data_IF_979858992467
#
_entry.id   IF_979858992467
#
_cell.length_a   1.000
_cell.length_b   1.000
_cell.length_c   1.000
_cell.angle_alpha   90.00
_cell.angle_beta   90.00
_cell.angle_gamma   90.00
#
_symmetry.space_group_name_H-M   'P 1'
#
loop_
_entity.id
_entity.type
_entity.pdbx_description
1 polymer ?
#
# COMPACT_ATOMS: atom_id res chain seq x y z
N UNK A 1 -8.73 -1.88 18.69
CA UNK A 1 -7.53 -2.97 18.09
C UNK A 1 -6.21 -2.97 18.60
N UNK A 2 -5.80 -3.90 19.02
CA UNK A 2 -4.44 -3.76 19.59
C UNK A 2 -3.22 -4.25 18.01
N UNK A 3 -1.47 -4.34 17.95
CA UNK A 3 -0.77 -4.30 17.08
C UNK A 3 -1.12 -5.83 16.35
N UNK A 4 -1.68 -6.60 17.33
CA UNK A 4 -2.09 -8.14 17.25
C UNK A 4 -2.99 -7.96 16.97
N UNK A 5 -4.06 -7.55 16.52
CA UNK A 5 -5.34 -7.59 16.55
C UNK A 5 -5.30 -7.49 14.53
N UNK A 6 -4.22 -6.99 14.00
CA UNK A 6 -4.43 -6.70 12.81
C UNK A 6 -2.82 -7.69 11.84
N UNK A 7 -3.04 -7.69 10.65
CA UNK A 7 -1.90 -8.24 9.49
C UNK A 7 -1.56 -6.86 9.19
N UNK A 8 0.07 -6.79 8.90
CA UNK A 8 0.53 -5.46 8.20
C UNK A 8 1.81 -6.21 7.45
N UNK A 9 1.25 -5.89 5.89
CA UNK A 9 2.28 -6.30 5.00
C UNK A 9 2.55 -5.06 3.82
N UNK A 10 3.36 -5.37 2.92
CA UNK A 10 3.55 -4.35 2.16
C UNK A 10 3.96 -4.99 0.66
N UNK A 11 3.52 -4.04 -0.64
CA UNK A 11 3.62 -4.95 -1.76
C UNK A 11 5.17 -4.94 -2.25
N UNK A 12 6.05 -4.51 -1.55
CA UNK A 12 7.64 -4.78 -1.53
C UNK A 12 8.18 -5.24 -0.37
N UNK A 13 8.98 -6.02 -0.16
CA UNK A 13 9.76 -6.33 0.89
C UNK A 13 11.35 -5.87 1.00
N UNK A 14 11.93 -5.10 -0.29
CA UNK A 14 13.12 -4.12 -0.14
C UNK A 14 12.46 -2.98 0.09
N UNK A 15 13.68 -2.24 0.41
CA UNK A 15 13.73 -0.79 0.46
C UNK A 15 14.32 -0.28 -1.18
N UNK A 16 13.38 0.36 -1.78
CA UNK A 16 13.91 1.04 -3.10
C UNK A 16 14.76 2.23 -3.18
N UNK A 17 15.85 2.19 -3.48
CA UNK A 17 16.56 3.63 -3.55
C UNK A 17 17.18 3.63 -4.66
N UNK A 18 17.73 5.33 -4.53
CA UNK A 18 18.16 5.84 -5.80
C UNK A 18 19.91 6.24 -4.95
N UNK A 19 21.12 6.02 -5.56
CA UNK A 19 22.49 7.18 -4.94
C UNK A 19 21.84 8.35 -5.46
N UNK A 20 22.68 9.18 -4.39
CA UNK A 20 22.91 10.33 -4.75
C UNK A 20 23.91 11.54 -3.89
N UNK A 21 24.36 12.39 -4.11
CA UNK A 21 25.58 12.98 -2.96
C UNK A 21 24.52 14.04 -2.37
N UNK A 22 25.04 14.62 -1.04
CA UNK A 22 24.67 15.66 0.14
C UNK A 22 25.81 16.49 0.16
N UNK A 23 25.98 17.30 0.00
CA UNK A 23 26.93 18.61 0.30
C UNK A 23 26.51 18.73 1.81
N UNK A 24 27.11 18.75 3.01
CA UNK A 24 27.14 18.67 4.54
C UNK A 24 27.92 20.15 4.94
N UNK A 25 27.52 20.62 6.18
CA UNK A 25 27.67 21.51 6.42
C UNK A 25 29.06 22.36 6.60
N UNK A 26 29.90 21.31 6.46
CA UNK A 26 32.00 21.59 6.38
C UNK A 26 32.43 21.53 4.72
N UNK A 27 31.69 21.53 3.86
CA UNK A 27 31.63 21.65 2.56
C UNK A 27 31.76 20.46 2.08
N UNK A 28 32.48 19.17 3.01
CA UNK A 28 32.45 18.17 2.18
C UNK A 28 30.56 17.54 1.79
N UNK A 29 31.38 16.10 0.64
CA UNK A 29 30.03 15.51 -0.20
C UNK A 29 30.04 14.31 0.16
N UNK A 30 28.88 13.40 0.74
CA UNK A 30 29.11 12.37 1.07
C UNK A 30 28.23 11.95 0.32
N UNK A 31 28.46 10.39 -0.10
CA UNK A 31 26.95 9.21 -0.78
C UNK A 31 25.62 9.59 -0.10
N UNK A 32 24.77 9.37 -0.73
CA UNK A 32 23.91 8.95 0.07
C UNK A 32 22.73 8.23 -0.73
N UNK A 33 21.83 7.12 -0.02
CA UNK A 33 20.44 6.69 0.02
C UNK A 33 19.34 7.41 -0.23
N UNK A 34 18.62 7.88 -1.60
CA UNK A 34 17.31 8.33 -0.88
C UNK A 34 16.41 7.00 -1.19
N UNK A 35 15.55 7.35 -0.70
CA UNK A 35 14.36 6.68 -0.91
C UNK A 35 13.43 7.28 -2.35
N UNK A 36 13.12 6.14 -2.89
CA UNK A 36 12.17 6.04 -3.92
C UNK A 36 10.89 5.37 -4.05
N UNK A 37 9.60 5.46 -4.82
CA UNK A 37 8.82 4.44 -5.45
C UNK A 37 9.51 3.26 -5.68
N UNK A 38 8.41 1.85 -5.78
CA UNK A 38 9.28 0.97 -6.60
C UNK A 38 8.68 0.74 -7.91
N UNK A 39 9.73 0.33 -8.48
CA UNK A 39 9.07 0.32 -10.16
C UNK A 39 7.83 -1.23 -10.18
N UNK A 40 6.90 -1.24 -11.04
CA UNK A 40 6.56 -2.16 -11.88
C UNK A 40 6.96 -3.39 -11.90
N UNK A 41 8.20 -3.87 -12.30
CA UNK A 41 9.39 -4.64 -12.21
C UNK A 41 9.40 -5.20 -10.68
N UNK A 42 9.89 -4.14 -9.86
CA UNK A 42 10.25 -4.65 -8.29
C UNK A 42 8.64 -4.59 -7.70
N UNK A 43 7.68 -4.42 -8.22
CA UNK A 43 6.30 -4.89 -7.23
C UNK A 43 5.84 -6.02 -7.49
N UNK A 44 5.89 -6.34 -9.04
CA UNK A 44 5.87 -8.08 -10.02
C UNK A 44 6.67 -8.98 -9.24
N UNK A 45 8.00 -8.45 -9.39
CA UNK A 45 9.42 -9.49 -8.60
C UNK A 45 8.65 -9.79 -7.23
N UNK A 46 7.57 -8.66 -6.66
CA UNK A 46 7.48 -9.29 -4.92
C UNK A 46 5.92 -9.69 -4.70
N UNK A 47 5.43 -9.77 -5.66
CA UNK A 47 3.96 -10.07 -5.57
C UNK A 47 3.26 -11.51 -5.44
N UNK A 48 4.11 -12.20 -5.68
CA UNK A 48 3.85 -13.86 -5.06
C UNK A 48 3.78 -13.77 -3.27
N UNK A 49 4.63 -12.86 -3.22
CA UNK A 49 4.71 -12.87 -1.48
C UNK A 49 3.34 -12.39 -0.88
N UNK A 50 2.96 -10.80 -1.25
CA UNK A 50 1.83 -10.82 -0.80
C UNK A 50 0.47 -11.63 -1.68
N UNK A 51 0.77 -12.14 -2.24
CA UNK A 51 -0.68 -12.99 -3.18
C UNK A 51 -1.02 -14.20 -2.41
N UNK A 52 0.80 -14.73 -1.77
CA UNK A 52 0.40 -15.93 -0.54
C UNK A 52 -0.16 -15.51 0.71
N UNK A 53 0.24 -14.03 1.06
CA UNK A 53 -0.51 -13.52 2.31
C UNK A 53 -1.85 -13.43 2.44
N UNK A 54 -2.30 -12.97 1.26
CA UNK A 54 -3.24 -12.89 0.87
C UNK A 54 -4.53 -13.99 1.36
N UNK A 55 -4.30 -15.29 0.18
CA UNK A 55 -4.62 -16.12 0.12
C UNK A 55 -4.68 -17.27 1.27
N UNK A 56 -3.73 -16.71 2.21
CA UNK A 56 -3.71 -17.31 3.67
C UNK A 56 -3.93 -16.51 4.84
N UNK A 57 -4.64 -15.48 4.87
CA UNK A 57 -4.79 -14.95 6.18
C UNK A 57 -6.07 -14.24 5.95
N UNK A 58 -6.78 -14.89 5.16
CA UNK A 58 -8.35 -14.18 4.52
C UNK A 58 -9.12 -13.27 5.32
N UNK A 59 -8.13 -11.80 4.79
CA UNK A 59 -8.90 -10.57 5.91
C UNK A 59 -10.03 -10.73 5.51
N UNK A 60 -11.00 -10.36 6.72
CA UNK A 60 -12.22 -9.33 6.72
C UNK A 60 -12.37 -8.11 5.78
N UNK A 61 -11.09 -7.48 6.16
CA UNK A 61 -10.85 -6.33 5.50
C UNK A 61 -9.58 -5.63 4.87
N UNK A 62 -9.15 -5.50 3.90
CA UNK A 62 -7.79 -4.78 3.32
C UNK A 62 -7.71 -3.26 3.78
N UNK A 63 -6.83 -2.41 4.18
CA UNK A 63 -6.41 -1.48 4.44
C UNK A 63 -5.24 -1.33 3.67
N UNK A 64 -5.35 -0.22 2.56
CA UNK A 64 -3.94 0.04 2.11
C UNK A 64 -3.74 1.54 1.89
N UNK A 65 -2.82 1.86 2.08
CA UNK A 65 -1.78 2.69 2.49
C UNK A 65 -0.80 3.46 1.30
N UNK A 66 -1.97 4.38 0.87
CA UNK A 66 -1.20 5.24 -0.07
C UNK A 66 -1.22 4.24 -1.05
N UNK A 67 -1.17 5.17 -2.70
CA UNK A 67 -1.37 4.43 -3.85
C UNK A 67 -0.32 3.43 -4.24
N UNK A 68 0.91 2.73 -3.83
CA UNK A 68 1.59 1.64 -3.84
C UNK A 68 0.53 0.67 -3.43
N UNK A 69 0.21 0.16 -2.44
CA UNK A 69 -0.61 -0.75 -2.20
C UNK A 69 -1.67 -0.95 -2.88
N UNK A 70 -2.59 0.34 -3.17
CA UNK A 70 -3.85 0.45 -3.76
C UNK A 70 -3.74 -0.03 -5.35
N UNK A 71 -2.85 0.69 -5.88
CA UNK A 71 -2.34 0.26 -7.31
C UNK A 71 -1.99 -1.02 -7.14
N UNK A 72 -1.19 -1.55 -6.43
CA UNK A 72 -0.93 -3.33 -6.51
C UNK A 72 -2.04 -4.32 -6.42
N UNK A 73 -3.28 -3.57 -5.93
CA UNK A 73 -4.16 -4.28 -5.59
C UNK A 73 -5.19 -4.01 -6.84
N UNK A 74 -5.37 -2.62 -7.46
CA UNK A 74 -6.48 -2.04 -8.02
C UNK A 74 -6.10 -2.03 -9.64
N UNK A 75 -4.89 -1.77 -9.44
CA UNK A 75 -4.53 -1.63 -10.70
C UNK A 75 -3.83 0.08 -10.94
N UNK A 76 -3.12 0.05 -11.75
CA UNK A 76 -2.55 1.60 -11.84
C UNK A 76 -3.69 3.13 -11.98
N UNK A 77 -5.12 2.71 -12.18
CA UNK A 77 -5.95 3.97 -12.67
C UNK A 77 -6.22 4.03 -10.76
N UNK A 78 -6.40 3.18 -9.87
CA UNK A 78 -6.48 3.74 -8.64
C UNK A 78 -5.84 4.72 -7.76
N UNK A 79 -6.32 5.43 -7.51
CA UNK A 79 -5.81 6.76 -7.12
C UNK A 79 -6.48 7.04 -5.55
N UNK A 80 -5.49 7.09 -4.52
CA UNK A 80 -5.99 7.38 -3.02
C UNK A 80 -6.43 8.56 -2.95
N UNK A 81 -6.42 9.59 -3.75
CA UNK A 81 -7.21 11.05 -3.94
C UNK A 81 -8.43 11.06 -4.21
N UNK A 82 -8.85 10.11 -4.81
CA UNK A 82 -10.34 9.54 -5.16
C UNK A 82 -10.93 8.25 -4.40
N UNK A 83 -10.30 7.56 -4.15
CA UNK A 83 -10.97 6.40 -3.25
C UNK A 83 -10.57 6.43 -2.04
N UNK A 84 -10.00 7.46 -1.33
CA UNK A 84 -9.85 7.09 -0.02
C UNK A 84 -10.80 7.26 1.45
N UNK A 85 -10.99 6.17 2.42
CA UNK A 85 -12.46 6.28 3.15
C UNK A 85 -13.88 5.88 2.51
N UNK A 86 -13.61 4.74 1.03
CA UNK A 86 -14.32 4.89 0.98
C UNK A 86 -14.29 2.67 1.08
N UNK A 87 -15.58 1.71 1.46
CA UNK A 87 -15.56 0.89 1.58
C UNK A 87 -15.96 0.20 -0.05
N UNK A 88 -14.56 -0.04 -0.77
CA UNK A 88 -14.68 -0.88 -2.03
C UNK A 88 -14.94 -2.42 -1.78
N UNK A 89 -15.98 -3.18 -2.56
CA UNK A 89 -16.34 -4.27 -2.39
C UNK A 89 -15.89 -4.79 -3.93
N UNK A 90 -14.54 -5.37 -4.58
CA UNK A 90 -13.56 -5.50 -5.78
C UNK A 90 -12.84 -6.74 -5.90
N UNK A 91 -12.61 -7.72 -6.86
CA UNK A 91 -11.60 -8.24 -7.39
C UNK A 91 -10.20 -7.85 -7.24
N UNK A 92 -9.19 -7.98 -6.45
CA UNK A 92 -7.99 -7.82 -6.53
C UNK A 92 -7.44 -8.23 -7.45
N UNK A 93 -5.99 -7.80 -8.23
CA UNK A 93 -4.69 -8.10 -8.62
C UNK A 93 -4.02 -9.24 -7.87
N UNK A 94 -3.51 -10.36 -8.61
CA UNK A 94 -2.77 -11.64 -8.22
C UNK A 94 -1.88 -11.64 -9.41
N UNK A 95 -0.91 -12.55 -9.40
CA UNK A 95 0.83 -13.06 -10.13
C UNK A 95 -0.12 -14.73 -10.33
N UNK A 96 -0.52 -15.03 -11.55
CA UNK A 96 -1.09 -16.48 -11.62
C UNK A 96 0.75 -17.69 -11.22
N UNK A 97 1.41 -17.00 -12.47
CA UNK A 97 2.93 -17.70 -12.63
C UNK A 97 3.86 -16.90 -12.36
N UNK A 98 4.75 -17.64 -11.49
CA UNK A 98 6.01 -16.65 -11.44
C UNK A 98 6.61 -16.37 -12.63
N UNK A 99 6.34 -16.27 -13.76
CA UNK A 99 6.79 -15.82 -15.22
C UNK A 99 5.99 -14.90 -15.45
N UNK A 100 4.90 -15.04 -14.96
CA UNK A 100 3.98 -13.82 -15.59
C UNK A 100 4.93 -12.38 -15.51
N UNK A 101 4.29 -11.39 -16.81
CA UNK A 101 4.52 -10.18 -16.83
C UNK A 101 3.76 -9.17 -16.26
N UNK A 102 2.43 -9.77 -16.24
CA UNK A 102 1.33 -8.95 -15.99
C UNK A 102 -0.10 -9.49 -15.19
N UNK A 103 -1.01 -8.39 -13.95
CA UNK A 103 -1.19 -9.08 -13.14
C UNK A 103 -2.59 -9.60 -13.71
N UNK A 104 -3.34 -10.69 -12.85
CA UNK A 104 -4.69 -11.48 -13.25
C UNK A 104 -5.63 -11.06 -12.22
N UNK A 105 -6.78 -10.91 -12.31
CA UNK A 105 -7.77 -10.28 -11.35
C UNK A 105 -8.44 -11.66 -10.93
N UNK A 106 -8.54 -11.56 -9.50
CA UNK A 106 -9.15 -12.67 -8.16
C UNK A 106 -11.06 -12.89 -8.87
N UNK A 107 -10.99 -14.10 -8.78
CA UNK A 107 -12.48 -14.61 -9.16
C UNK A 107 -13.70 -13.90 -7.65
N UNK A 108 -12.96 -14.23 -6.55
CA UNK A 108 -13.09 -13.60 -5.58
C UNK A 108 -12.83 -12.15 -5.19
N UNK A 109 -14.53 -11.65 -4.10
CA UNK A 109 -13.97 -9.58 -4.16
C UNK A 109 -13.48 -9.89 -2.73
N UNK A 110 -12.57 -9.02 -2.31
CA UNK A 110 -12.45 -8.30 -1.67
C UNK A 110 -12.84 -6.98 -0.98
N UNK A 111 -12.92 -6.57 0.77
CA UNK A 111 -13.31 -5.00 1.02
C UNK A 111 -12.26 -4.76 1.07
N UNK A 112 -12.38 -3.62 0.77
CA UNK A 112 -10.85 -2.90 0.68
C UNK A 112 -11.09 -1.62 1.15
N UNK A 113 -11.12 -0.65 2.16
CA UNK A 113 -10.79 0.80 2.23
C UNK A 113 -9.25 1.46 2.33
N UNK A 114 -9.41 2.20 0.95
CA UNK A 114 -7.91 2.84 0.66
C UNK A 114 -7.94 4.14 2.15
N UNK A 115 -6.77 4.63 2.21
CA UNK A 115 -6.34 5.49 2.37
C UNK A 115 -4.89 6.12 2.55
N UNK A 116 -4.92 7.43 2.66
CA UNK A 116 -3.70 8.11 2.74
C UNK A 116 -2.23 7.50 4.02
N UNK A 117 -1.29 7.18 3.06
CA UNK A 117 -0.28 6.37 3.65
C UNK A 117 0.51 7.50 4.91
N UNK A 118 0.86 6.90 6.14
CA UNK A 118 0.89 7.91 6.83
C UNK A 118 2.29 8.82 7.13
N UNK A 119 2.95 8.28 5.90
CA UNK A 119 3.92 9.17 5.83
C UNK A 119 3.66 10.88 5.19
N UNK A 120 2.37 10.93 4.45
CA UNK A 120 2.01 11.86 3.81
C UNK A 120 1.95 12.95 4.53
N UNK A 121 1.44 13.29 6.02
CA UNK A 121 1.23 13.89 7.03
C UNK A 121 2.87 14.45 6.78
N UNK A 122 3.57 14.52 6.71
CA UNK A 122 4.73 14.74 6.99
C UNK A 122 5.35 15.67 5.58
N UNK A 123 4.91 15.65 4.80
CA UNK A 123 4.90 16.32 3.50
C UNK A 123 4.00 17.34 3.45
N UNK A 124 2.54 16.88 3.98
CA UNK A 124 1.27 17.59 3.55
C UNK A 124 0.45 17.51 4.52
N UNK A 125 0.68 18.27 6.02
CA UNK A 125 -0.26 18.30 6.54
C UNK A 125 -1.64 18.42 6.94
N UNK A 126 -2.08 19.02 5.47
CA UNK A 126 -3.82 19.30 5.53
C UNK A 126 -3.81 17.71 5.20
N UNK A 127 -3.15 17.13 4.80
CA UNK A 127 -3.75 15.11 5.24
C UNK A 127 -4.80 14.58 6.15
N UNK A 128 -4.07 15.42 6.81
CA UNK A 128 -4.32 14.62 8.56
C UNK A 128 -5.54 14.83 8.83
N UNK A 129 -6.32 15.61 8.71
CA UNK A 129 -7.38 15.54 8.66
C UNK A 129 -8.64 14.64 7.83
N UNK A 130 -8.54 13.76 6.70
CA UNK A 130 -8.81 13.16 6.13
C UNK A 130 -8.06 11.96 6.58
N UNK A 131 -7.12 11.68 6.84
CA UNK A 131 -7.06 10.76 7.52
C UNK A 131 -7.59 10.10 8.52
N UNK A 132 -7.49 11.65 9.32
CA UNK A 132 -8.36 10.76 10.78
C UNK A 132 -9.61 10.39 10.41
N UNK A 133 -10.52 10.93 9.34
CA UNK A 133 -11.58 10.63 9.36
C UNK A 133 -11.70 9.60 8.82
N UNK A 134 -10.83 8.91 7.96
CA UNK A 134 -10.92 7.38 7.08
C UNK A 134 -10.23 6.24 8.56
N UNK A 135 -9.83 6.55 9.09
CA UNK A 135 -9.65 5.50 9.78
C UNK A 135 -10.83 5.36 10.99
N UNK A 136 -11.58 6.63 11.07
CA UNK A 136 -13.10 6.29 11.80
C UNK A 136 -13.93 5.68 11.43
N UNK A 137 -13.30 6.17 9.80
CA UNK A 137 -14.46 5.02 9.13
C UNK A 137 -14.07 3.53 8.91
N UNK A 138 -13.06 3.22 8.34
CA UNK A 138 -12.73 1.81 8.93
C UNK A 138 -12.75 1.08 10.00
N UNK A 139 -12.93 1.81 11.15
CA UNK A 139 -13.28 1.61 12.52
C UNK A 139 -14.99 1.10 12.42
N UNK A 140 -15.59 1.61 11.70
CA UNK A 140 -16.91 1.91 11.57
C UNK A 140 -17.23 0.78 10.76
N UNK A 141 -16.56 0.61 9.56
CA UNK A 141 -17.23 -0.91 8.63
C UNK A 141 -16.26 -2.21 9.20
N UNK A 142 -15.59 -2.09 9.89
CA UNK A 142 -14.89 -3.34 10.76
C UNK A 142 -16.26 -3.64 11.99
N UNK A 143 -16.57 -2.80 12.21
CA UNK A 143 -17.81 -2.89 13.62
C UNK A 143 -19.14 -3.40 12.69
N UNK A 144 -19.31 -3.56 11.44
CA UNK A 144 -20.47 -3.67 10.62
C UNK A 144 -19.92 -4.89 10.30
N UNK A 145 -19.12 -5.54 10.21
CA UNK A 145 -18.49 -6.61 9.89
C UNK A 145 -18.71 -7.66 10.93
N UNK A 146 -19.06 -7.60 12.30
CA UNK A 146 -19.15 -8.41 13.16
C UNK A 146 -17.42 -8.73 13.82
#
# INVERSE_FOLDING_TARGET
>A
LAREDVYISSAVRSRPYRWGTKKERDGTTTERKYNRPPTQKEILAHAPVLDYELANVEPKLIVTLGNVGLQRLLGKEAKVTELHGQLLTRPVQFLRELDDTTFNWTRETYSIVPTFHPASVFYRPSHRPALDADWLEIGRVLREMG
#
